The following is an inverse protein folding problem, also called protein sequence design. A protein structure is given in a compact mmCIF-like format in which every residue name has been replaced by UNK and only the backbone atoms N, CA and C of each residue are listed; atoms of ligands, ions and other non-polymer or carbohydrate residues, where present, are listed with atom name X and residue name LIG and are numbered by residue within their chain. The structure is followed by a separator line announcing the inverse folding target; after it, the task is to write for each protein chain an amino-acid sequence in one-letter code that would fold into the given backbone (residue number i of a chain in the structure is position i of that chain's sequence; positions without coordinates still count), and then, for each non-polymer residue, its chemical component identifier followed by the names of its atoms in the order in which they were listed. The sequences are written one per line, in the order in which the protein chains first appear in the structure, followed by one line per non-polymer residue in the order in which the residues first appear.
data_IF_241888257703
#
_entry.id   IF_241888257703
#
_cell.length_a   1.000
_cell.length_b   1.000
_cell.length_c   1.000
_cell.angle_alpha   90.00
_cell.angle_beta   90.00
_cell.angle_gamma   90.00
#
_symmetry.space_group_name_H-M   'P 1'
#
loop_
_entity.id
_entity.type
_entity.pdbx_description
1 polymer ?
#
# COMPACT_ATOMS: atom_id res chain seq x y z
N UNK A 1 -14.94 6.95 -13.62
CA UNK A 1 -15.54 5.63 -12.21
C UNK A 1 -16.94 5.95 -12.35
N UNK A 2 -17.33 4.75 -11.40
CA UNK A 2 -18.93 4.81 -10.92
C UNK A 2 -18.70 5.63 -9.22
N UNK A 3 -20.08 6.14 -8.93
CA UNK A 3 -19.91 6.56 -7.54
C UNK A 3 -19.33 5.80 -6.57
N UNK A 4 -20.11 4.72 -6.74
CA UNK A 4 -19.95 3.45 -5.95
C UNK A 4 -18.48 2.77 -6.11
N UNK A 5 -17.90 3.48 -7.13
CA UNK A 5 -16.53 2.56 -8.30
C UNK A 5 -15.27 1.76 -6.89
N UNK A 6 -14.94 1.09 -6.58
CA UNK A 6 -13.59 0.75 -5.96
C UNK A 6 -12.57 0.50 -6.58
N UNK A 7 -11.30 0.63 -5.96
CA UNK A 7 -9.96 -0.03 -6.54
C UNK A 7 -9.34 -0.88 -5.16
N UNK A 8 -9.62 -2.37 -5.61
CA UNK A 8 -8.87 -3.48 -4.66
C UNK A 8 -7.17 -3.23 -4.86
N UNK A 9 -6.45 -2.86 -3.94
CA UNK A 9 -5.25 -2.59 -4.15
C UNK A 9 -4.64 -4.15 -3.73
N UNK A 10 -3.41 -4.36 -3.95
CA UNK A 10 -2.85 -5.48 -3.80
C UNK A 10 -2.75 -5.50 -2.01
N UNK A 11 -3.08 -6.89 -2.40
CA UNK A 11 -2.94 -7.80 -0.44
C UNK A 11 -1.47 -7.61 -0.52
N UNK A 12 -1.61 -7.87 1.31
CA UNK A 12 0.02 -8.13 1.68
C UNK A 12 0.02 -8.57 2.77
N UNK A 13 0.94 -9.03 3.46
CA UNK A 13 1.00 -9.13 5.39
C UNK A 13 1.58 -8.27 5.82
N UNK A 14 1.04 -7.38 6.89
CA UNK A 14 1.36 -6.86 7.96
C UNK A 14 0.31 -5.73 9.27
N UNK A 15 0.44 -4.62 9.25
CA UNK A 15 -0.13 -4.35 10.40
C UNK A 15 -1.33 -3.38 9.52
N UNK A 16 -1.44 -2.69 8.73
CA UNK A 16 -2.61 -2.11 7.82
C UNK A 16 -2.78 -0.65 8.16
N UNK A 17 -1.19 0.27 8.00
CA UNK A 17 -1.52 1.82 8.52
C UNK A 17 -0.81 2.25 7.23
N UNK A 18 -0.87 3.98 7.18
CA UNK A 18 -0.33 4.61 6.32
C UNK A 18 0.55 5.30 7.30
N UNK A 19 2.13 6.13 6.61
CA UNK A 19 2.28 6.79 7.68
C UNK A 19 3.21 8.01 6.82
N UNK A 20 3.94 9.24 6.99
CA UNK A 20 4.63 9.78 6.44
C UNK A 20 5.92 9.68 7.54
N UNK A 21 7.27 9.94 6.54
CA UNK A 21 8.86 10.32 7.56
C UNK A 21 9.82 9.83 7.28
N UNK A 22 9.89 8.92 5.76
CA UNK A 22 10.96 8.29 5.68
C UNK A 22 11.98 9.74 5.42
N UNK A 23 11.72 10.59 4.83
CA UNK A 23 12.69 12.13 5.03
C UNK A 23 12.72 12.81 6.02
N UNK A 24 12.16 12.09 7.40
CA UNK A 24 12.04 13.33 8.09
C UNK A 24 12.62 12.85 9.74
N UNK A 25 12.46 11.48 9.44
CA UNK A 25 12.65 10.57 10.72
C UNK A 25 11.49 10.20 11.75
N UNK A 26 10.73 10.60 11.11
CA UNK A 26 9.35 10.57 12.37
C UNK A 26 7.92 10.37 11.45
N UNK A 27 7.94 8.80 12.44
CA UNK A 27 6.88 8.05 11.51
C UNK A 27 5.63 8.49 12.15
N UNK A 28 4.70 9.00 11.51
CA UNK A 28 3.42 9.66 11.91
C UNK A 28 2.16 8.23 11.13
N UNK A 29 1.55 7.63 12.10
CA UNK A 29 0.24 7.37 11.58
C UNK A 29 -0.88 8.29 10.88
N UNK A 30 -0.94 8.09 9.38
CA UNK A 30 -2.13 8.66 8.98
C UNK A 30 -3.28 8.14 8.74
N UNK A 31 -3.17 6.75 8.49
CA UNK A 31 -4.42 6.19 8.36
C UNK A 31 -4.17 4.73 8.90
N UNK A 32 -5.59 4.42 9.66
CA UNK A 32 -5.31 2.91 9.98
C UNK A 32 -6.49 2.36 9.13
N UNK A 33 -6.19 1.19 8.28
CA UNK A 33 -6.93 0.42 7.89
C UNK A 33 -8.03 -0.18 8.79
N UNK A 34 -9.41 0.06 8.34
CA UNK A 34 -10.77 -0.56 9.28
C UNK A 34 -10.15 -2.23 9.05
N UNK A 35 -10.36 -3.07 10.21
CA UNK A 35 -10.24 -4.18 9.89
C UNK A 35 -9.00 -4.99 10.00
N UNK A 36 -8.18 -3.80 9.90
CA UNK A 36 -6.43 -4.30 9.91
C UNK A 36 -6.04 -4.88 11.74
N UNK A 37 -4.86 -5.29 11.44
CA UNK A 37 -4.49 -5.46 13.03
C UNK A 37 -4.10 -4.74 13.24
N UNK A 38 -3.82 -2.72 12.41
CA UNK A 38 -3.84 -1.82 13.49
C UNK A 38 -4.88 -0.79 14.09
N UNK A 39 -5.80 -1.83 13.58
CA UNK A 39 -7.13 -1.29 14.00
C UNK A 39 -7.91 -1.67 15.30
N UNK A 40 -8.34 -0.18 15.98
CA UNK A 40 -8.81 -0.43 17.42
C UNK A 40 -7.24 -0.28 18.38
N UNK A 41 -6.26 -0.42 17.82
CA UNK A 41 -4.90 0.21 18.50
C UNK A 41 -4.25 1.26 17.81
N UNK A 42 -4.30 1.14 17.30
CA UNK A 42 -3.24 2.63 16.63
C UNK A 42 -4.18 3.68 16.41
N UNK A 43 -3.97 4.57 16.44
CA UNK A 43 -4.80 6.01 15.97
C UNK A 43 -4.24 7.02 15.25
N UNK A 44 -4.64 7.38 14.35
CA UNK A 44 -4.30 8.85 13.91
C UNK A 44 -3.26 9.62 14.62
N UNK A 45 -2.43 10.47 14.54
CA UNK A 45 -1.24 10.90 15.35
C UNK A 45 -0.17 10.24 15.99
N UNK A 46 -0.54 9.16 15.89
CA UNK A 46 0.46 8.13 16.91
C UNK A 46 1.81 8.42 16.70
N UNK A 47 2.41 8.42 17.27
CA UNK A 47 4.40 8.66 17.02
C UNK A 47 4.88 7.40 16.94
N UNK A 48 5.43 6.79 16.18
CA UNK A 48 6.47 5.77 16.31
C UNK A 48 7.72 5.90 17.17
N UNK A 49 8.24 5.61 17.79
CA UNK A 49 9.64 5.75 18.94
C UNK A 49 10.52 4.91 18.57
N UNK A 50 10.03 3.49 18.76
CA UNK A 50 10.95 2.12 18.38
C UNK A 50 10.45 1.17 17.80
N UNK A 51 10.78 -0.04 16.76
CA UNK A 51 10.47 -1.13 16.49
C UNK A 51 11.01 -1.87 16.49
N UNK A 52 10.40 -2.97 17.56
CA UNK A 52 11.53 -4.16 17.73
C UNK A 52 13.10 -3.62 18.13
N UNK A 53 12.88 -2.82 18.61
CA UNK A 53 14.50 -2.17 19.72
C UNK A 53 15.11 -1.14 18.94
N UNK A 54 14.40 -0.96 17.47
CA UNK A 54 14.85 -0.27 16.88
C UNK A 54 14.85 1.01 16.55
N UNK A 55 15.71 2.30 17.22
CA UNK A 55 15.05 3.64 17.25
C UNK A 55 14.81 3.90 15.76
N UNK A 56 13.02 4.42 15.47
CA UNK A 56 12.88 5.70 14.81
C UNK A 56 13.61 6.74 14.44
N UNK A 57 14.31 6.41 13.12
CA UNK A 57 15.46 8.15 13.04
C UNK A 57 15.15 7.94 11.55
N UNK A 58 15.94 8.87 11.04
CA UNK A 58 16.01 9.06 9.32
C UNK A 58 16.98 7.96 9.03
N UNK A 59 18.23 7.60 9.44
CA UNK A 59 19.19 6.55 9.18
C UNK A 59 18.37 5.15 9.32
N UNK A 60 17.48 5.22 10.00
CA UNK A 60 16.97 3.31 10.31
C UNK A 60 15.57 3.30 9.82
N UNK A 61 14.61 4.17 8.79
CA UNK A 61 13.90 3.86 8.52
C UNK A 61 13.22 3.01 7.91
N UNK A 62 14.39 2.57 6.62
CA UNK A 62 14.14 1.13 6.00
C UNK A 62 14.46 0.03 6.46
N UNK A 63 14.71 0.06 7.49
CA UNK A 63 15.12 -1.57 8.96
C UNK A 63 13.52 -1.53 9.39
N UNK A 64 12.36 -0.62 9.48
CA UNK A 64 11.39 -0.59 10.50
C UNK A 64 10.59 -1.46 9.34
N UNK A 65 10.59 -2.88 9.13
CA UNK A 65 9.99 -3.85 9.01
C UNK A 65 8.62 -3.97 9.51
N UNK A 66 7.24 -3.39 9.15
CA UNK A 66 5.91 -3.83 9.71
C UNK A 66 5.34 -4.67 8.77
N UNK A 67 6.17 -5.46 7.79
CA UNK A 67 5.31 -6.76 6.33
C UNK A 67 6.28 -8.11 7.42
N UNK A 68 5.54 -9.24 6.58
CA UNK A 68 6.13 -10.34 7.04
C UNK A 68 5.48 -11.36 7.25
N UNK A 69 5.91 -12.63 7.80
CA UNK A 69 5.52 -13.77 8.72
C UNK A 69 3.79 -13.16 9.05
N UNK A 70 3.15 -14.08 8.64
CA UNK A 70 1.39 -13.82 9.45
C UNK A 70 1.69 -14.55 11.07
N UNK A 71 1.01 -13.57 11.72
CA UNK A 71 0.98 -14.10 13.24
C UNK A 71 2.13 -13.60 13.85
N UNK A 72 3.12 -13.13 13.09
CA UNK A 72 4.51 -12.52 14.02
C UNK A 72 3.78 -11.46 15.06
N UNK A 73 4.40 -11.18 15.79
CA UNK A 73 4.41 -9.87 16.39
C UNK A 73 5.53 -9.01 16.56
N UNK A 74 4.89 -7.66 16.43
CA UNK A 74 5.79 -6.24 16.44
C UNK A 74 5.57 -5.73 17.73
N UNK A 75 6.42 -5.83 18.32
CA UNK A 75 6.70 -5.16 19.97
C UNK A 75 7.27 -3.51 19.03
N UNK A 76 6.22 -2.57 19.60
CA UNK A 76 6.70 -1.24 19.23
C UNK A 76 6.51 -0.09 20.44
N UNK A 77 7.58 1.07 20.67
CA UNK A 77 6.86 2.14 21.30
C UNK A 77 6.44 3.24 20.35
N UNK A 78 4.78 3.57 20.84
CA UNK A 78 4.53 4.80 20.53
C UNK A 78 4.49 6.23 21.42
N UNK A 79 4.09 7.24 20.49
CA UNK A 79 4.26 8.32 21.26
C UNK A 79 2.70 9.10 20.90
N UNK A 80 1.43 8.73 22.17
CA UNK A 80 0.30 9.62 21.67
C UNK A 80 -0.11 10.10 22.82
N UNK A 81 -0.21 11.77 22.17
CA UNK A 81 0.04 12.90 23.05
C UNK A 81 1.31 13.18 23.24
N UNK A 82 1.38 13.72 24.61
CA UNK A 82 2.61 13.30 25.62
C UNK A 82 3.41 12.34 26.36
N UNK A 83 2.26 11.35 26.15
CA UNK A 83 2.37 9.62 26.20
C UNK A 83 3.43 8.78 25.88
N UNK A 84 3.82 8.11 26.09
CA UNK A 84 4.98 7.08 25.31
C UNK A 84 4.22 5.52 25.82
N UNK A 85 3.87 4.53 25.24
CA UNK A 85 3.34 3.25 25.45
C UNK A 85 4.17 2.38 24.48
N UNK A 86 4.12 1.39 25.12
CA UNK A 86 4.71 -0.17 24.10
C UNK A 86 3.10 -0.74 23.91
N UNK A 87 3.04 -0.88 22.47
CA UNK A 87 1.64 -2.10 21.84
C UNK A 87 3.03 -3.36 21.35
N UNK A 88 1.74 -4.40 20.77
CA UNK A 88 2.65 -5.50 20.48
C UNK A 88 1.49 -5.74 19.59
N UNK A 89 1.59 -5.82 18.30
CA UNK A 89 0.83 -6.10 17.42
C UNK A 89 1.03 -7.31 16.69
N UNK A 90 0.50 -8.46 16.33
CA UNK A 90 0.52 -9.67 15.01
C UNK A 90 0.39 -9.19 13.91
N UNK A 91 1.42 -9.50 13.31
CA UNK A 91 1.27 -9.19 11.40
C UNK A 91 -0.69 -10.28 10.81
N UNK A 92 -1.03 -9.57 10.28
CA UNK A 92 -2.31 -9.91 9.21
C UNK A 92 -2.20 -10.18 8.02
N UNK A 93 -3.24 -10.64 7.51
CA UNK A 93 -3.36 -10.42 5.63
C UNK A 93 -4.22 -8.92 5.90
N UNK A 94 -3.91 -7.84 5.30
CA UNK A 94 -4.47 -6.46 4.77
C UNK A 94 -5.13 -6.53 3.31
N UNK A 95 -6.34 -6.21 2.92
CA UNK A 95 -6.95 -6.90 2.07
C UNK A 95 -8.22 -5.10 2.11
N UNK A 96 -8.48 -4.75 1.45
CA UNK A 96 -8.74 -3.42 1.37
C UNK A 96 -8.92 -2.78 0.25
N UNK A 97 -10.08 -1.35 0.10
CA UNK A 97 -10.28 -1.11 -1.22
C UNK A 97 -10.37 0.33 -1.06
N UNK A 98 -10.39 1.20 -2.07
CA UNK A 98 -10.17 2.68 -2.21
C UNK A 98 -11.25 2.65 -3.34
N UNK A 99 -12.10 4.00 -2.61
CA UNK A 99 -13.04 4.40 -2.72
C UNK A 99 -12.77 5.11 -4.16
N UNK A 100 -13.70 5.51 -4.89
CA UNK A 100 -13.65 6.80 -5.04
C UNK A 100 -13.19 8.21 -5.02
N UNK A 101 -14.00 8.57 -4.10
CA UNK A 101 -14.48 9.79 -3.30
C UNK A 101 -12.45 10.41 -2.85
N UNK A 102 -12.22 8.80 -1.73
CA UNK A 102 -10.80 8.76 -1.31
C UNK A 102 -9.96 9.11 -2.61
N UNK A 103 -9.89 8.55 -4.04
CA UNK A 103 -8.87 8.72 -5.21
C UNK A 103 -9.09 10.03 -5.27
N UNK A 104 -9.79 10.80 -5.41
CA UNK A 104 -10.14 12.13 -5.87
C UNK A 104 -9.01 12.84 -4.79
N UNK A 105 -10.11 12.57 -3.68
CA UNK A 105 -9.01 13.29 -2.48
C UNK A 105 -7.42 13.63 -3.10
N UNK A 106 -7.30 11.92 -3.23
CA UNK A 106 -5.54 11.98 -3.52
C UNK A 106 -5.21 12.48 -4.42
N UNK A 107 -5.99 12.82 -5.68
CA UNK A 107 -5.41 12.80 -6.34
C UNK A 107 -5.41 14.61 -7.07
N UNK A 108 -6.08 15.31 -6.24
CA UNK A 108 -6.28 16.81 -6.24
C UNK A 108 -4.72 17.03 -5.24
N UNK A 109 -4.06 16.56 -4.42
CA UNK A 109 -3.29 17.02 -3.84
C UNK A 109 -1.37 16.38 -4.27
N UNK A 110 -1.63 15.88 -5.41
CA UNK A 110 -0.68 14.83 -6.08
C UNK A 110 -0.38 15.76 -7.17
N UNK A 111 0.81 15.81 -7.58
CA UNK A 111 1.51 16.38 -9.03
C UNK A 111 1.32 15.56 -10.19
N UNK A 112 0.22 15.93 -11.13
CA UNK A 112 -0.23 15.15 -12.06
C UNK A 112 0.95 15.09 -13.34
N UNK A 113 2.16 15.66 -13.07
CA UNK A 113 3.21 15.65 -14.21
C UNK A 113 4.28 14.61 -13.72
N UNK A 114 4.13 13.79 -12.20
CA UNK A 114 4.78 12.85 -11.70
C UNK A 114 4.08 11.55 -12.19
N UNK A 115 2.66 11.49 -12.55
CA UNK A 115 1.92 10.38 -12.94
C UNK A 115 2.33 9.30 -13.70
N UNK A 116 2.90 10.02 -14.99
CA UNK A 116 2.98 8.92 -15.84
C UNK A 116 4.28 7.90 -16.15
N UNK A 117 3.74 7.15 -16.72
CA UNK A 117 5.31 5.86 -16.73
C UNK A 117 6.09 6.22 -17.79
N UNK A 118 7.58 6.15 -17.56
CA UNK A 118 8.39 6.92 -18.50
C UNK A 118 8.30 6.12 -20.03
N UNK A 119 7.64 4.85 -19.94
CA UNK A 119 7.19 3.99 -21.24
C UNK A 119 5.98 3.55 -20.43
N UNK A 120 5.06 3.29 -21.20
CA UNK A 120 3.62 3.03 -21.30
C UNK A 120 3.51 1.96 -23.03
N UNK A 121 3.43 0.55 -23.32
CA UNK A 121 2.84 -0.02 -24.21
C UNK A 121 1.48 -0.60 -23.82
N UNK A 122 0.43 -0.33 -24.34
CA UNK A 122 -0.97 -1.19 -24.02
C UNK A 122 -0.94 -2.28 -25.28
N UNK A 123 -0.65 -3.80 -24.49
CA UNK A 123 -0.57 -4.60 -25.66
C UNK A 123 -1.91 -5.01 -26.16
N UNK A 124 -2.66 -5.69 -24.95
CA UNK A 124 -3.79 -6.22 -25.89
C UNK A 124 -4.95 -5.75 -24.47
N UNK A 125 -6.22 -5.72 -25.09
CA UNK A 125 -7.84 -5.37 -23.92
C UNK A 125 -8.58 -6.59 -24.43
N UNK A 126 -8.82 -7.65 -23.82
CA UNK A 126 -9.65 -8.87 -23.61
C UNK A 126 -11.13 -8.57 -22.92
N UNK A 127 -12.11 -8.76 -23.58
CA UNK A 127 -13.14 -8.15 -22.63
C UNK A 127 -14.37 -9.60 -23.02
N UNK A 128 -15.01 -9.93 -21.72
CA UNK A 128 -16.42 -10.81 -21.80
C UNK A 128 -17.29 -10.23 -20.57
N UNK A 129 -18.62 -9.76 -21.58
CA UNK A 129 -19.74 -9.31 -21.15
C UNK A 129 -18.96 -7.61 -20.13
N UNK A 130 -19.39 -7.53 -19.23
CA UNK A 130 -18.83 -5.99 -18.58
C UNK A 130 -17.31 -6.11 -17.98
N UNK A 131 -16.73 -7.19 -17.95
CA UNK A 131 -15.42 -7.34 -17.72
C UNK A 131 -14.36 -7.20 -18.75
N UNK A 132 -13.56 -5.98 -18.75
CA UNK A 132 -12.48 -6.27 -19.12
C UNK A 132 -10.78 -6.08 -18.76
N UNK A 133 -10.30 -7.02 -19.53
CA UNK A 133 -8.79 -7.48 -18.52
C UNK A 133 -7.97 -6.78 -19.66
N UNK A 134 -7.09 -5.74 -19.40
CA UNK A 134 -5.71 -5.19 -20.17
C UNK A 134 -4.29 -5.14 -20.07
N UNK A 135 -3.99 -5.81 -20.44
CA UNK A 135 -2.38 -5.94 -20.45
C UNK A 135 -1.57 -4.95 -20.88
N UNK A 136 -0.86 -4.24 -20.36
CA UNK A 136 0.25 -2.90 -20.11
C UNK A 136 1.45 -4.07 -20.03
N UNK A 137 2.68 -2.91 -20.43
CA UNK A 137 3.83 -3.06 -19.88
C UNK A 137 4.33 -1.45 -19.29
N UNK A 138 5.21 -1.51 -18.65
CA UNK A 138 5.56 -0.46 -18.09
C UNK A 138 6.63 0.17 -17.73
N UNK A 139 7.84 1.01 -17.70
CA UNK A 139 8.66 0.94 -17.67
C UNK A 139 9.16 2.36 -16.88
N UNK A 140 10.17 2.41 -15.87
CA UNK A 140 10.36 3.33 -15.22
C UNK A 140 11.51 3.48 -14.32
N UNK A 141 12.60 4.89 -13.89
CA UNK A 141 13.71 4.59 -13.02
C UNK A 141 13.19 4.37 -11.50
N UNK A 142 14.12 3.67 -10.63
CA UNK A 142 13.62 3.58 -9.30
C UNK A 142 14.57 4.98 -8.74
N UNK A 143 13.66 5.57 -8.39
CA UNK A 143 14.29 6.96 -7.72
C UNK A 143 15.18 6.93 -7.01
N UNK A 144 15.36 5.63 -6.00
CA UNK A 144 16.67 5.44 -4.98
C UNK A 144 18.12 4.93 -5.59
N UNK A 145 17.53 3.87 -6.61
CA UNK A 145 18.95 3.02 -7.00
C UNK A 145 19.76 3.44 -8.32
N UNK A 146 18.53 4.32 -9.19
CA UNK A 146 18.69 5.12 -10.52
C UNK A 146 18.59 3.75 -11.87
N UNK A 147 18.24 2.63 -11.09
CA UNK A 147 18.05 1.05 -11.92
C UNK A 147 17.11 1.87 -12.94
N UNK A 148 16.62 1.26 -14.58
CA UNK A 148 15.45 0.82 -15.05
C UNK A 148 14.45 0.12 -14.35
N UNK A 149 13.35 -0.69 -14.17
CA UNK A 149 12.19 -1.28 -14.03
C UNK A 149 11.52 -1.40 -14.70
N UNK A 150 11.43 -2.52 -15.69
CA UNK A 150 10.57 -2.84 -16.84
C UNK A 150 9.31 -3.99 -15.87
N UNK A 151 7.98 -3.70 -16.00
CA UNK A 151 7.03 -4.72 -15.49
C UNK A 151 5.84 -4.85 -16.27
N UNK A 152 4.91 -6.04 -16.72
CA UNK A 152 3.97 -6.62 -17.00
C UNK A 152 2.78 -6.29 -15.86
N UNK A 153 1.92 -5.83 -16.14
CA UNK A 153 -0.01 -5.43 -15.40
C UNK A 153 -0.28 -6.11 -15.94
N UNK A 154 -1.47 -7.11 -15.49
CA UNK A 154 -2.62 -6.96 -16.23
C UNK A 154 -4.10 -5.90 -14.94
N UNK A 155 -4.50 -5.78 -15.46
CA UNK A 155 -5.70 -4.54 -14.74
C UNK A 155 -7.00 -5.39 -15.54
N UNK A 156 -7.48 -6.08 -14.43
CA UNK A 156 -9.21 -6.06 -14.53
C UNK A 156 -10.16 -4.73 -14.26
N UNK A 157 -10.94 -4.16 -14.95
CA UNK A 157 -12.05 -3.37 -14.94
C UNK A 157 -13.05 -3.83 -15.20
N UNK A 158 -14.57 -3.90 -14.58
CA UNK A 158 -15.29 -3.88 -13.66
C UNK A 158 -16.61 -3.29 -14.50
N UNK A 159 -17.59 -2.96 -15.28
CA UNK A 159 -17.99 -1.94 -15.62
C UNK A 159 -19.63 -1.91 -15.10
N UNK A 160 -20.50 -0.88 -14.82
CA UNK A 160 -21.77 -1.27 -14.29
C UNK A 160 -22.85 -1.38 -15.04
N UNK A 161 -24.08 -1.17 -15.43
CA UNK A 161 -25.29 -1.22 -16.22
C UNK A 161 -24.77 0.54 -16.86
N UNK A 162 -24.54 1.38 -16.22
CA UNK A 162 -24.33 2.93 -17.13
C UNK A 162 -23.25 2.68 -17.87
N UNK A 163 -22.02 1.34 -18.24
CA UNK A 163 -20.95 2.00 -18.91
C UNK A 163 -20.00 2.83 -17.63
N UNK A 164 -19.91 2.77 -16.60
CA UNK A 164 -19.22 3.46 -16.05
C UNK A 164 -18.53 2.19 -15.11
N UNK A 165 -16.69 2.34 -15.09
CA UNK A 165 -15.79 1.83 -14.08
C UNK A 165 -16.67 1.54 -13.10
N UNK A 166 -16.64 0.26 -12.04
CA UNK A 166 -17.35 0.29 -11.08
C UNK A 166 -16.12 -0.50 -10.41
N UNK A 167 -15.39 -1.60 -10.86
CA UNK A 167 -13.99 -1.76 -10.12
C UNK A 167 -13.04 -1.94 -11.32
N UNK A 168 -11.63 -1.36 -10.39
CA UNK A 168 -10.24 -1.64 -11.00
C UNK A 168 -9.69 -2.69 -9.97
N UNK A 169 -9.01 -3.78 -10.20
CA UNK A 169 -8.09 -4.38 -9.82
C UNK A 169 -6.76 -4.86 -10.65
N UNK A 170 -5.11 -4.88 -9.89
CA UNK A 170 -4.36 -5.07 -10.38
C UNK A 170 -4.69 -6.77 -10.23
N UNK A 171 -4.01 -7.55 -10.86
CA UNK A 171 -3.55 -8.96 -10.58
C UNK A 171 -1.93 -8.90 -10.43
N UNK A 172 -1.66 -9.10 -9.06
CA UNK A 172 -0.53 -9.47 -8.57
C UNK A 172 -0.47 -9.65 -7.06
N UNK A 173 -0.20 -11.21 -7.17
CA UNK A 173 -0.08 -12.03 -5.43
C UNK A 173 1.32 -12.23 -5.16
N UNK A 174 1.96 -12.40 -6.09
CA UNK A 174 3.59 -13.30 -6.00
C UNK A 174 4.46 -12.48 -4.56
N UNK A 175 4.30 -11.43 -4.06
CA UNK A 175 4.75 -10.96 -3.04
C UNK A 175 3.77 -11.20 -1.97
N UNK A 176 2.09 -11.72 -1.74
CA UNK A 176 1.70 -11.80 -0.88
C UNK A 176 1.85 -13.28 -0.63
N UNK A 177 2.08 -14.28 -1.67
CA UNK A 177 2.55 -15.70 -1.40
C UNK A 177 3.91 -15.66 -0.53
N UNK A 178 5.26 -14.61 -1.22
CA UNK A 178 6.11 -15.06 -0.16
C UNK A 178 5.64 -14.36 1.15
N UNK A 179 4.97 -13.17 1.34
CA UNK A 179 4.78 -12.96 2.53
C UNK A 179 4.22 -14.22 3.34
N UNK A 180 3.10 -14.42 3.11
CA UNK A 180 2.11 -15.45 3.96
C UNK A 180 3.46 -16.73 4.09
N UNK A 181 4.64 -17.07 3.33
CA UNK A 181 4.94 -18.35 3.40
C UNK A 181 6.67 -17.72 4.32
N UNK A 182 6.27 -16.48 4.66
CA UNK A 182 7.59 -15.92 6.15
C UNK A 182 8.83 -15.33 4.83
N UNK A 183 8.96 -14.93 3.95
CA UNK A 183 9.46 -14.18 3.34
C UNK A 183 9.21 -12.50 3.05
N UNK A 184 10.34 -12.07 3.61
CA UNK A 184 10.20 -10.16 2.66
C UNK A 184 11.62 -9.69 1.79
N UNK A 185 11.08 -8.81 1.57
CA UNK A 185 12.08 -8.19 0.51
C UNK A 185 12.46 -6.90 1.27
N UNK A 186 13.53 -7.06 1.79
CA UNK A 186 14.40 -5.64 2.54
C UNK A 186 15.57 -5.42 1.48
N UNK A 187 15.16 -4.12 2.00
CA UNK A 187 16.45 -3.10 0.96
C UNK A 187 17.67 -3.67 1.79
#
# INVERSE_FOLDING_TARGET
MAEDGVVFRPRYVGLGFTHDGYQTGSMIVNEVIEGSPADGTLEVGDQFISVKGVAVTADNMDRLSFRGKPGEKIDAVIKRGDKEMPISLARGKISYTISKADMVEWMEGADGDDWGDEKFTLHEAVGDGNVVYVWTEIMNTDDTTGLPVETHVVTRFLFNDDGKVAAIANLREDRFMLEQSGFSITR
#
